data_IF_403577388776
#
_entry.id   IF_403577388776
#
_cell.length_a   1.000
_cell.length_b   1.000
_cell.length_c   1.000
_cell.angle_alpha   90.00
_cell.angle_beta   90.00
_cell.angle_gamma   90.00
#
_symmetry.space_group_name_H-M   'P 1'
#
loop_
_entity.id
_entity.type
_entity.pdbx_description
1 polymer ?
#
# COMPACT_ATOMS: atom_id res chain seq x y z
N UNK A 1 -6.19 -10.31 -3.20
CA UNK A 1 -4.76 -10.47 -4.55
C UNK A 1 -4.14 -9.11 -5.06
N UNK A 2 -3.19 -8.55 -4.89
CA UNK A 2 -2.56 -7.20 -5.55
C UNK A 2 -2.24 -7.86 -6.63
N UNK A 3 -2.94 -6.72 -7.44
CA UNK A 3 -2.29 -7.40 -8.94
C UNK A 3 -0.87 -6.45 -9.84
N UNK A 4 -0.14 -6.40 -9.68
CA UNK A 4 1.53 -6.29 -9.96
C UNK A 4 1.75 -6.41 -11.40
N UNK A 5 0.78 -5.24 -12.08
CA UNK A 5 0.97 -5.03 -13.23
C UNK A 5 2.31 -4.77 -13.93
N UNK A 6 3.68 -5.40 -14.43
CA UNK A 6 4.46 -5.30 -15.22
C UNK A 6 5.72 -4.16 -14.48
N UNK A 7 5.86 -5.08 -13.35
CA UNK A 7 7.25 -5.07 -12.96
C UNK A 7 8.06 -6.33 -13.13
N UNK A 8 9.45 -6.49 -13.40
CA UNK A 8 10.23 -7.64 -13.27
C UNK A 8 10.48 -8.22 -11.79
N UNK A 9 9.57 -8.81 -11.02
CA UNK A 9 9.91 -9.73 -10.24
C UNK A 9 10.71 -10.76 -9.95
N UNK A 10 11.93 -10.35 -9.35
CA UNK A 10 13.37 -11.47 -9.19
C UNK A 10 12.86 -12.16 -9.09
N UNK A 11 12.97 -13.84 -9.52
CA UNK A 11 12.54 -14.96 -8.72
C UNK A 11 13.93 -15.42 -8.03
N UNK A 12 13.68 -16.08 -7.02
CA UNK A 12 14.57 -16.42 -5.67
C UNK A 12 15.03 -15.70 -4.78
N UNK A 13 14.88 -15.32 -3.87
CA UNK A 13 14.60 -15.33 -2.30
C UNK A 13 13.25 -15.46 -1.99
N UNK A 14 13.04 -16.16 -0.85
CA UNK A 14 12.12 -16.08 0.18
C UNK A 14 12.31 -15.07 1.21
N UNK A 15 11.62 -13.70 0.79
CA UNK A 15 12.15 -12.57 1.40
C UNK A 15 11.12 -12.69 2.47
N UNK A 16 11.18 -12.95 3.69
CA UNK A 16 10.27 -12.77 4.71
C UNK A 16 10.24 -11.89 5.84
N UNK A 17 9.55 -11.32 6.55
CA UNK A 17 9.78 -10.24 7.56
C UNK A 17 8.69 -10.67 8.90
N UNK A 18 8.89 -10.75 10.25
CA UNK A 18 8.22 -10.55 11.49
C UNK A 18 7.68 -9.44 11.30
N UNK A 19 6.67 -9.34 11.22
CA UNK A 19 5.22 -8.48 11.35
C UNK A 19 4.51 -8.88 12.64
N UNK A 20 3.89 -8.06 13.29
CA UNK A 20 3.59 -8.39 14.40
C UNK A 20 3.70 -9.72 15.19
N UNK A 21 4.49 -10.24 14.86
CA UNK A 21 5.06 -11.76 15.40
C UNK A 21 4.77 -12.74 14.54
N UNK A 22 3.91 -12.57 13.41
CA UNK A 22 3.89 -13.45 11.94
C UNK A 22 4.76 -12.51 10.91
N UNK A 23 5.33 -14.23 10.31
CA UNK A 23 6.28 -13.93 9.43
C UNK A 23 5.33 -13.86 7.56
N UNK A 24 5.37 -12.83 7.24
CA UNK A 24 5.13 -12.21 6.20
C UNK A 24 6.20 -12.40 4.77
N UNK A 25 5.84 -12.98 3.60
CA UNK A 25 6.28 -12.64 2.98
C UNK A 25 6.23 -10.92 2.07
N UNK A 26 7.41 -10.73 1.92
CA UNK A 26 7.72 -9.65 1.73
C UNK A 26 8.22 -9.23 -0.12
N UNK A 27 7.56 -8.32 -0.82
CA UNK A 27 7.95 -8.20 -2.82
C UNK A 27 9.42 -6.72 -2.09
N UNK A 28 10.54 -6.90 -2.38
CA UNK A 28 11.36 -6.68 -2.60
C UNK A 28 11.89 -5.39 -3.99
N UNK A 29 11.67 -4.16 -4.12
CA UNK A 29 11.77 -3.46 -5.53
C UNK A 29 13.55 -3.18 -5.59
N UNK A 30 13.36 -3.60 -6.58
CA UNK A 30 14.98 -3.62 -7.20
C UNK A 30 15.40 -2.39 -7.91
N UNK A 31 14.78 -2.40 -9.30
CA UNK A 31 15.37 -1.06 -9.83
C UNK A 31 13.75 -1.16 -10.86
N UNK A 32 13.06 0.35 -10.75
CA UNK A 32 12.32 0.67 -11.55
C UNK A 32 11.76 1.76 -12.12
N UNK A 33 11.21 2.28 -13.28
CA UNK A 33 10.99 3.23 -13.79
C UNK A 33 9.69 4.12 -13.46
N UNK A 34 8.65 3.39 -12.43
CA UNK A 34 7.69 3.16 -11.93
C UNK A 34 7.01 2.23 -11.19
N UNK A 35 6.26 2.78 -10.32
CA UNK A 35 6.28 2.14 -9.07
C UNK A 35 4.16 1.91 -8.78
N UNK A 36 3.46 0.83 -9.34
CA UNK A 36 2.11 0.83 -9.13
C UNK A 36 1.67 0.05 -7.90
N UNK A 37 1.19 -0.04 -7.17
CA UNK A 37 0.83 -1.25 -6.44
C UNK A 37 -1.11 -0.82 -5.75
N UNK A 38 -1.69 -1.64 -6.33
CA UNK A 38 -2.97 -1.67 -6.60
C UNK A 38 -3.57 -2.79 -5.49
N UNK A 39 -4.68 -2.25 -4.76
CA UNK A 39 -5.04 -3.78 -3.91
C UNK A 39 -6.68 -2.92 -3.86
N UNK A 40 -7.73 -4.05 -4.08
CA UNK A 40 -9.16 -4.11 -2.94
C UNK A 40 -9.48 -5.15 -1.95
N UNK A 41 -10.13 -4.80 -1.20
CA UNK A 41 -10.87 -5.42 -0.41
C UNK A 41 -12.43 -5.41 -0.23
N UNK A 42 -12.97 -6.60 0.12
CA UNK A 42 -14.68 -6.71 0.25
C UNK A 42 -14.90 -6.83 1.52
N UNK A 43 -15.83 -5.04 1.68
CA UNK A 43 -15.90 -4.73 2.72
C UNK A 43 -16.82 -5.92 3.70
N UNK A 44 -17.62 -6.65 2.96
CA UNK A 44 -19.16 -7.69 3.40
C UNK A 44 -17.93 -8.63 4.15
N UNK A 45 -16.21 -8.58 4.09
CA UNK A 45 -15.40 -9.47 5.28
C UNK A 45 -15.55 -9.07 6.12
N UNK A 46 -15.41 -7.55 6.34
CA UNK A 46 -15.39 -6.98 7.59
C UNK A 46 -17.03 -6.64 8.51
N UNK A 47 -16.30 -6.62 9.56
CA UNK A 47 -17.44 -6.89 11.08
C UNK A 47 -17.76 -5.56 10.70
N UNK A 48 -19.50 -5.13 10.50
CA UNK A 48 -20.26 -3.93 9.96
C UNK A 48 -20.11 -3.18 11.72
N UNK A 49 -20.10 -2.02 11.19
CA UNK A 49 -19.87 -0.69 12.34
C UNK A 49 -18.72 -0.66 12.84
N UNK A 50 -17.69 -0.85 12.88
CA UNK A 50 -16.28 -1.14 13.00
C UNK A 50 -15.54 0.13 12.35
N UNK A 51 -14.78 0.65 12.94
CA UNK A 51 -13.63 1.61 11.61
C UNK A 51 -12.71 0.73 12.02
N UNK A 52 -12.05 0.46 10.30
CA UNK A 52 -10.68 0.25 9.58
C UNK A 52 -9.85 1.28 9.31
N UNK A 53 -9.23 0.93 9.23
CA UNK A 53 -7.64 1.79 9.06
C UNK A 53 -6.79 1.10 8.28
N UNK A 54 -6.26 1.77 7.14
CA UNK A 54 -5.48 0.94 6.04
C UNK A 54 -4.08 1.93 6.32
N UNK A 55 -3.09 0.85 5.94
CA UNK A 55 -1.86 1.35 6.15
C UNK A 55 -1.31 0.17 4.78
N UNK A 56 0.03 1.37 4.66
CA UNK A 56 0.96 0.34 4.18
C UNK A 56 2.16 0.14 4.60
N UNK A 57 2.52 -0.84 5.04
CA UNK A 57 3.67 -2.00 5.55
C UNK A 57 5.12 -1.72 4.86
N UNK A 58 5.91 -1.03 5.17
CA UNK A 58 7.18 -0.81 4.13
C UNK A 58 8.27 -0.79 4.84
N UNK A 59 9.70 -1.63 4.29
CA UNK A 59 10.63 -0.97 5.17
C UNK A 59 11.43 -0.14 3.40
N UNK A 60 11.80 1.12 4.07
CA UNK A 60 12.73 1.97 2.88
C UNK A 60 14.30 1.70 3.21
N UNK A 61 15.05 1.74 1.91
CA UNK A 61 15.99 0.86 2.20
C UNK A 61 17.14 2.39 1.83
N UNK A 62 18.48 2.16 2.59
CA UNK A 62 19.35 3.41 2.48
C UNK A 62 19.27 4.42 0.89
N UNK A 63 19.68 3.27 -0.11
CA UNK A 63 19.44 3.84 -1.39
C UNK A 63 18.22 3.79 -1.93
N UNK A 64 17.41 4.10 -2.01
CA UNK A 64 16.19 4.56 -2.06
C UNK A 64 16.15 5.95 -2.31
N UNK A 65 15.70 6.68 -3.57
CA UNK A 65 15.88 7.50 -4.30
C UNK A 65 14.80 8.31 -4.78
N UNK A 66 13.74 8.21 -4.50
CA UNK A 66 12.18 8.73 -4.85
C UNK A 66 11.97 10.05 -4.23
N UNK A 67 12.51 10.92 -5.47
CA UNK A 67 12.62 12.56 -4.62
C UNK A 67 11.29 13.11 -4.65
N UNK A 68 10.41 13.07 -5.32
CA UNK A 68 9.21 13.08 -5.52
C UNK A 68 7.91 12.81 -4.67
N UNK A 69 7.64 13.59 -4.26
CA UNK A 69 5.93 12.33 -3.32
C UNK A 69 5.97 11.26 -3.86
N UNK A 70 5.07 10.13 -3.14
CA UNK A 70 4.68 8.79 -3.44
C UNK A 70 2.89 8.93 -3.42
N UNK A 71 2.25 9.40 -4.19
CA UNK A 71 1.15 9.37 -4.46
C UNK A 71 0.23 8.16 -3.77
N UNK A 72 -0.12 7.79 -2.50
CA UNK A 72 -1.00 6.82 -2.09
C UNK A 72 -2.66 6.83 -1.84
N UNK A 73 -3.46 6.34 -2.06
CA UNK A 73 -4.96 6.57 -2.21
C UNK A 73 -5.71 5.39 -1.53
N UNK A 74 -6.75 6.10 -0.86
CA UNK A 74 -7.66 5.39 -0.64
C UNK A 74 -9.03 5.45 -1.21
N UNK A 75 -10.24 4.76 -1.39
CA UNK A 75 -11.67 4.96 -1.82
C UNK A 75 -12.43 4.25 -1.00
N UNK A 76 -12.92 4.42 0.13
CA UNK A 76 -13.41 3.89 0.65
C UNK A 76 -14.90 3.70 -0.22
N UNK A 77 -15.45 2.36 0.25
CA UNK A 77 -17.04 1.85 -0.25
C UNK A 77 -18.06 3.09 -0.49
N UNK A 78 -18.37 3.47 -2.24
CA UNK A 78 -19.31 4.31 -2.17
C UNK A 78 -19.19 6.03 -1.78
N UNK A 79 -18.00 6.21 -1.27
CA UNK A 79 -17.16 7.43 -1.70
C UNK A 79 -16.00 7.62 -2.52
N UNK A 80 -15.99 8.73 -2.26
CA UNK A 80 -14.73 9.18 -3.32
C UNK A 80 -13.23 8.76 -3.22
N UNK A 81 -12.77 8.79 -3.83
CA UNK A 81 -11.31 8.55 -4.09
C UNK A 81 -10.25 9.95 -3.08
N UNK A 82 -9.44 9.52 -1.98
CA UNK A 82 -8.97 9.93 -1.02
C UNK A 82 -7.40 9.93 -1.35
N UNK A 83 -6.49 11.37 -1.44
CA UNK A 83 -5.13 10.75 -2.11
C UNK A 83 -4.75 11.87 -1.09
N UNK A 84 -3.29 10.82 -0.93
CA UNK A 84 -2.36 11.19 0.73
C UNK A 84 -0.97 11.05 -0.24
N UNK A 85 -0.44 12.27 -0.82
CA UNK A 85 1.04 12.64 -1.40
C UNK A 85 2.19 12.66 0.40
N UNK A 86 2.66 11.27 0.14
CA UNK A 86 3.70 11.31 1.25
C UNK A 86 5.40 11.18 0.49
N UNK A 87 6.48 12.15 1.16
CA UNK A 87 8.08 11.89 1.17
C UNK A 87 8.38 11.30 1.70
N UNK A 88 8.49 9.97 1.14
CA UNK A 88 9.14 8.90 1.55
C UNK A 88 11.00 9.37 2.14
N UNK A 89 11.47 9.82 1.25
CA UNK A 89 12.57 10.33 1.72
C UNK A 89 13.02 10.61 3.07
N UNK A 90 11.67 11.71 3.48
CA UNK A 90 12.03 12.14 5.25
C UNK A 90 11.51 10.89 6.41
N UNK A 91 10.97 10.17 5.89
CA UNK A 91 10.88 8.63 6.85
C UNK A 91 11.75 7.70 7.03
N UNK A 92 11.74 7.11 8.33
CA UNK A 92 12.89 6.49 8.59
C UNK A 92 13.35 5.12 7.69
N UNK A 93 14.54 4.82 7.47
CA UNK A 93 15.04 4.37 6.68
C UNK A 93 15.63 2.75 7.79
N UNK A 94 15.74 1.67 6.93
CA UNK A 94 16.09 0.47 7.33
C UNK A 94 15.20 0.08 8.61
N UNK A 95 14.07 -0.03 8.81
CA UNK A 95 13.49 -0.12 9.57
C UNK A 95 11.78 -0.36 8.82
N UNK A 96 10.74 -1.11 9.16
CA UNK A 96 9.39 -1.60 9.04
C UNK A 96 8.86 -0.02 9.67
N UNK A 97 7.84 0.48 8.64
CA UNK A 97 7.34 1.39 9.12
C UNK A 97 5.51 1.13 8.65
N UNK A 98 5.03 1.83 9.13
CA UNK A 98 3.26 1.81 8.71
C UNK A 98 3.01 3.22 8.20
N UNK A 99 2.58 2.87 7.07
CA UNK A 99 1.98 4.70 6.32
C UNK A 99 0.54 4.55 6.36
N UNK A 100 0.11 5.25 7.42
CA UNK A 100 -1.62 5.35 7.51
C UNK A 100 -2.08 6.58 6.10
N UNK A 101 -3.34 5.83 5.57
CA UNK A 101 -3.74 6.72 3.95
C UNK A 101 -4.99 6.51 4.09
N UNK A 102 -5.61 6.18 5.36
CA UNK A 102 -6.72 6.98 5.37
C UNK A 102 -7.94 5.68 6.42
N UNK A 103 -8.94 6.05 7.33
CA UNK A 103 -9.59 4.93 7.94
C UNK A 103 -10.83 5.59 7.42
N UNK A 104 -12.17 4.29 7.45
CA UNK A 104 -13.38 4.14 6.91
C UNK A 104 -14.40 3.25 7.95
N UNK A 105 -15.41 3.28 7.85
CA UNK A 105 -16.87 2.78 9.27
C UNK A 105 -16.77 1.93 8.06
N UNK A 106 -17.16 0.23 8.14
CA UNK A 106 -17.55 -0.67 6.87
C UNK A 106 -18.97 -0.56 7.58
N UNK A 107 -19.81 -0.25 6.47
CA UNK A 107 -20.98 0.40 6.30
C UNK A 107 -22.07 -1.36 5.51
N UNK A 108 -22.95 -1.43 5.58
CA UNK A 108 -23.75 -1.72 4.43
C UNK A 108 -24.00 -0.45 3.63
N UNK A 109 -23.59 -0.65 2.39
CA UNK A 109 -23.70 0.31 0.67
C UNK A 109 -24.23 -0.48 0.13
N UNK A 110 -25.34 0.48 -0.61
CA UNK A 110 -25.84 -0.09 -1.81
C UNK A 110 -25.10 0.19 -3.12
N UNK A 111 -24.42 -0.84 -3.21
CA UNK A 111 -23.32 -0.82 -4.89
C UNK A 111 -22.18 -1.29 -4.23
N UNK A 112 -20.88 -0.43 -4.59
CA UNK A 112 -19.83 -0.92 -4.86
C UNK A 112 -19.20 -1.49 -3.68
N UNK A 113 -19.03 -2.69 -3.28
CA UNK A 113 -18.95 -2.94 -2.00
C UNK A 113 -17.11 -3.44 -1.64
N UNK A 114 -16.34 -2.80 -2.87
CA UNK A 114 -15.13 -3.22 -2.02
C UNK A 114 -14.36 -1.38 -1.97
N UNK A 115 -13.63 -1.95 -0.63
CA UNK A 115 -12.29 -0.82 -0.53
C UNK A 115 -11.24 -0.95 -2.20
N UNK A 116 -11.05 0.12 -2.29
CA UNK A 116 -9.57 0.34 -3.09
C UNK A 116 -8.76 0.95 -2.53
N UNK A 117 -7.34 0.77 -2.82
CA UNK A 117 -6.17 1.56 -2.34
C UNK A 117 -5.41 1.55 -3.12
N UNK A 118 -4.12 2.00 -3.59
CA UNK A 118 -3.14 2.18 -4.10
C UNK A 118 -1.80 3.00 -3.83
N UNK A 119 -0.97 2.62 -4.20
CA UNK A 119 0.77 3.41 -4.35
C UNK A 119 1.21 3.61 -5.74
N UNK A 120 1.46 4.93 -6.16
CA UNK A 120 1.82 5.27 -7.22
C UNK A 120 2.89 6.40 -7.42
N UNK A 121 3.83 5.69 -7.76
CA UNK A 121 5.25 6.55 -7.79
C UNK A 121 5.65 6.40 -9.58
N UNK A 122 5.60 7.61 -10.21
CA UNK A 122 6.17 8.00 -11.47
C UNK A 122 7.33 9.06 -11.21
N UNK A 123 8.48 8.63 -11.39
CA UNK A 123 9.77 9.11 -11.63
C UNK A 123 9.81 9.91 -12.81
N UNK A 124 10.79 10.76 -13.12
CA UNK A 124 10.89 11.22 -14.74
C UNK A 124 12.27 10.39 -14.58
N UNK A 125 12.10 9.23 -15.49
CA UNK A 125 13.41 8.47 -16.29
C UNK A 125 13.13 9.74 -17.71
#
# INVERSE_FOLDING_TARGET
MASLHYGLVSPKARNSSPIRGQLVDVANLVKVCWLQIDGKYEVEKLTKGVHYEVMFVIKLLDNLNIKKPVTFSLTPPGECTQVCPKKLMKMPKNQIIGITIGDFQAREVSGCSEIKFSMVNVDDC
#
